data_IF_176097242974
#
_entry.id   IF_176097242974
#
_cell.length_a   1.000
_cell.length_b   1.000
_cell.length_c   1.000
_cell.angle_alpha   90.00
_cell.angle_beta   90.00
_cell.angle_gamma   90.00
#
_symmetry.space_group_name_H-M   'P 1'
#
loop_
_entity.id
_entity.type
_entity.pdbx_description
1 polymer ?
#
# COMPACT_ATOMS: atom_id res chain seq x y z
N UNK A 1 5.12 -18.63 -11.38
CA UNK A 1 3.45 -18.32 -10.66
C UNK A 1 3.82 -16.71 -11.53
N UNK A 2 2.22 -16.05 -12.16
CA UNK A 2 2.14 -14.82 -12.40
C UNK A 2 0.85 -14.56 -11.88
N UNK A 3 0.76 -13.48 -11.14
CA UNK A 3 -0.48 -13.06 -10.37
C UNK A 3 -0.92 -12.26 -9.51
N UNK A 4 -2.12 -12.63 -8.49
CA UNK A 4 -1.64 -11.88 -7.29
C UNK A 4 -1.39 -12.79 -6.16
N UNK A 5 -0.56 -11.74 -5.48
CA UNK A 5 -0.32 -12.38 -4.43
C UNK A 5 -0.90 -13.44 -3.34
N UNK A 6 -2.39 -12.96 -3.35
CA UNK A 6 -3.25 -13.71 -2.10
C UNK A 6 -3.48 -14.94 -2.74
N UNK A 7 -3.76 -15.07 -3.88
CA UNK A 7 -4.16 -16.10 -5.22
C UNK A 7 -3.26 -17.31 -4.85
N UNK A 8 -2.07 -17.04 -4.66
CA UNK A 8 -0.72 -17.93 -4.79
C UNK A 8 -0.81 -18.45 -3.14
N UNK A 9 -0.97 -18.00 -2.44
CA UNK A 9 -1.20 -18.52 -1.19
C UNK A 9 -2.28 -19.45 -1.05
N UNK A 10 -3.43 -19.18 -1.26
CA UNK A 10 -4.71 -19.91 -1.18
C UNK A 10 -4.76 -21.22 -1.89
N UNK A 11 -3.67 -21.03 -3.28
CA UNK A 11 -3.28 -22.08 -3.78
C UNK A 11 -2.25 -23.46 -2.98
N UNK A 12 -1.43 -22.80 -2.39
CA UNK A 12 -0.42 -23.10 -1.32
C UNK A 12 -1.31 -23.36 -0.41
N UNK A 13 -1.97 -22.96 0.40
CA UNK A 13 -2.93 -23.59 1.68
C UNK A 13 -3.92 -24.87 0.67
N UNK A 14 -4.60 -24.63 -0.10
CA UNK A 14 -5.33 -25.40 -0.64
C UNK A 14 -4.42 -27.16 -0.94
N UNK A 15 -3.28 -27.02 -1.39
CA UNK A 15 -2.14 -28.45 -1.61
C UNK A 15 -2.08 -28.92 -0.36
N UNK A 16 -1.70 -28.24 0.69
CA UNK A 16 -1.93 -28.60 2.36
C UNK A 16 -2.74 -29.39 2.89
N UNK A 17 -3.82 -28.31 2.79
CA UNK A 17 -5.39 -29.07 3.08
C UNK A 17 -5.68 -30.22 2.28
N UNK A 18 -5.03 -30.85 1.26
CA UNK A 18 -5.50 -31.99 0.22
C UNK A 18 -4.04 -32.92 0.71
N UNK A 19 -3.11 -32.50 1.68
CA UNK A 19 -2.09 -33.53 2.51
C UNK A 19 -1.27 -33.58 1.86
N UNK A 20 -0.56 -32.27 0.73
CA UNK A 20 0.78 -32.08 -0.15
C UNK A 20 1.54 -31.20 0.78
N UNK A 21 2.68 -31.59 0.83
CA UNK A 21 3.91 -30.65 0.96
C UNK A 21 4.57 -29.70 0.25
N UNK A 22 3.82 -28.42 0.09
CA UNK A 22 4.18 -27.55 -1.02
C UNK A 22 5.60 -27.46 -1.50
N UNK A 23 6.50 -27.87 -0.57
CA UNK A 23 7.77 -27.26 -1.13
C UNK A 23 8.24 -28.60 -1.53
N UNK A 24 8.16 -29.61 -0.95
CA UNK A 24 8.63 -31.52 -1.29
C UNK A 24 7.85 -31.79 -3.07
N UNK A 25 6.34 -31.27 -2.65
CA UNK A 25 5.54 -32.37 -4.12
C UNK A 25 5.22 -31.34 -5.35
N UNK A 26 5.67 -29.71 -4.88
CA UNK A 26 6.07 -29.25 -5.69
C UNK A 26 7.26 -28.51 -6.33
N UNK A 27 7.41 -27.96 -7.79
CA UNK A 27 8.84 -27.27 -7.60
C UNK A 27 8.23 -25.58 -8.64
N UNK A 28 7.79 -24.88 -7.86
CA UNK A 28 7.59 -23.22 -7.79
C UNK A 28 8.50 -22.63 -7.54
N UNK A 29 9.65 -22.34 -8.48
CA UNK A 29 10.76 -21.47 -7.87
C UNK A 29 10.95 -19.70 -7.90
N UNK A 30 10.00 -19.56 -8.70
CA UNK A 30 9.69 -17.86 -9.01
C UNK A 30 8.24 -17.34 -9.23
N UNK A 31 7.90 -16.24 -8.53
CA UNK A 31 6.13 -16.00 -8.85
C UNK A 31 6.88 -14.12 -8.92
N UNK A 32 5.92 -13.92 -9.77
CA UNK A 32 5.76 -12.47 -10.09
C UNK A 32 4.87 -12.41 -10.11
N UNK A 33 4.34 -11.32 -8.40
CA UNK A 33 2.93 -10.75 -8.12
C UNK A 33 2.58 -9.11 -9.18
N UNK A 34 1.51 -8.96 -9.25
CA UNK A 34 1.12 -7.44 -9.83
C UNK A 34 -0.52 -7.80 -8.97
N UNK A 35 -1.09 -6.39 -9.19
CA UNK A 35 -2.88 -6.33 -9.21
C UNK A 35 -3.04 -6.20 -7.28
N UNK A 36 -2.00 -6.52 -6.94
CA UNK A 36 -2.68 -6.30 -5.18
C UNK A 36 -0.95 -5.93 -4.46
N UNK A 37 -1.15 -4.94 -3.76
CA UNK A 37 -0.18 -5.03 -3.00
C UNK A 37 0.52 -6.27 -2.35
N UNK A 38 1.71 -6.48 -2.52
CA UNK A 38 2.23 -7.52 -1.57
C UNK A 38 3.00 -6.72 -0.08
N UNK A 39 2.82 -7.15 0.85
CA UNK A 39 2.81 -6.69 2.19
C UNK A 39 3.94 -7.71 2.36
N UNK A 40 5.25 -6.92 3.24
CA UNK A 40 6.15 -7.54 3.73
C UNK A 40 5.54 -9.37 4.45
N UNK A 41 4.86 -9.07 5.02
CA UNK A 41 4.52 -10.29 5.68
C UNK A 41 3.91 -11.50 4.35
N UNK A 42 3.23 -11.34 3.90
CA UNK A 42 3.29 -12.31 2.51
C UNK A 42 4.28 -12.48 2.00
N UNK A 43 5.37 -11.62 1.51
CA UNK A 43 6.85 -11.78 0.85
C UNK A 43 7.09 -12.36 1.90
N UNK A 44 7.61 -12.50 2.81
CA UNK A 44 8.16 -13.12 3.92
C UNK A 44 7.58 -14.55 3.89
N UNK A 45 6.73 -14.89 3.81
CA UNK A 45 6.02 -16.20 4.01
C UNK A 45 6.12 -16.72 2.79
N UNK A 46 6.29 -16.15 1.84
CA UNK A 46 6.72 -17.15 0.25
C UNK A 46 7.76 -17.55 -0.06
N UNK A 47 8.75 -16.52 0.61
CA UNK A 47 10.31 -16.52 0.58
C UNK A 47 11.07 -17.40 1.47
N UNK A 48 10.61 -17.20 2.61
CA UNK A 48 11.01 -18.26 3.75
C UNK A 48 10.76 -19.50 3.67
N UNK A 49 8.83 -19.56 4.10
CA UNK A 49 8.64 -21.01 4.21
C UNK A 49 8.26 -21.69 3.11
N UNK A 50 8.55 -21.17 1.60
CA UNK A 50 8.29 -21.77 0.62
C UNK A 50 9.62 -22.00 -0.24
N UNK A 51 10.54 -20.98 0.02
CA UNK A 51 11.85 -20.78 -1.06
C UNK A 51 11.42 -19.98 -2.24
N UNK A 52 10.39 -19.62 -2.62
CA UNK A 52 9.94 -19.18 -3.81
C UNK A 52 10.30 -17.77 -3.79
N UNK A 53 11.45 -17.16 -4.64
CA UNK A 53 12.02 -16.11 -5.28
C UNK A 53 10.60 -15.06 -5.14
N UNK A 54 10.29 -13.58 -5.05
CA UNK A 54 9.00 -13.31 -5.17
C UNK A 54 9.62 -11.84 -5.65
N UNK A 55 9.37 -10.99 -6.71
CA UNK A 55 9.14 -10.10 -7.41
C UNK A 55 7.75 -9.28 -7.54
N UNK A 56 7.63 -8.22 -7.41
CA UNK A 56 6.72 -7.21 -7.86
C UNK A 56 6.92 -6.62 -9.25
N UNK A 57 5.46 -6.40 -9.88
CA UNK A 57 5.52 -4.95 -10.71
C UNK A 57 3.87 -4.83 -10.52
N UNK A 58 4.01 -3.34 -10.83
CA UNK A 58 3.17 -2.22 -10.89
C UNK A 58 2.19 -2.26 -12.39
N UNK A 59 1.16 -2.58 -12.28
CA UNK A 59 0.71 -2.39 -14.19
C UNK A 59 -1.46 -1.91 -13.46
N UNK A 60 -1.41 -1.32 -14.53
CA UNK A 60 -2.93 -1.68 -14.76
C UNK A 60 -3.55 -2.09 -16.19
N UNK A 61 -4.67 -2.35 -16.41
CA UNK A 61 -5.16 -3.14 -17.55
C UNK A 61 -4.92 -1.91 -18.53
N UNK A 62 -5.40 -0.62 -18.69
CA UNK A 62 -4.96 0.38 -19.06
C UNK A 62 -3.80 0.48 -20.15
N UNK A 63 -2.64 0.26 -19.53
CA UNK A 63 -0.81 0.70 -19.47
C UNK A 63 -0.31 -0.34 -19.27
N UNK A 64 -0.80 -1.13 -19.05
CA UNK A 64 0.06 -2.65 -18.67
C UNK A 64 1.13 -2.36 -17.55
N UNK A 65 2.71 -3.20 -17.58
CA UNK A 65 3.48 -2.95 -16.57
C UNK A 65 4.31 -1.78 -16.71
N UNK A 66 4.09 -0.65 -15.85
CA UNK A 66 4.60 0.44 -15.33
C UNK A 66 6.03 0.17 -14.71
N UNK A 67 6.06 -0.45 -13.56
CA UNK A 67 7.19 -0.57 -12.91
C UNK A 67 7.89 -2.35 -12.71
N UNK A 68 8.73 -2.53 -12.36
CA UNK A 68 9.13 -4.17 -12.22
C UNK A 68 10.49 -3.90 -10.79
N UNK A 69 10.55 -4.71 -10.27
CA UNK A 69 11.19 -4.87 -9.04
C UNK A 69 12.35 -6.08 -9.65
N UNK A 70 13.37 -5.84 -9.46
CA UNK A 70 15.03 -6.56 -10.39
C UNK A 70 14.94 -7.47 -9.35
N UNK A 71 16.28 -8.48 -9.32
CA UNK A 71 16.72 -9.31 -7.97
C UNK A 71 17.00 -8.50 -7.20
N UNK A 72 17.58 -7.26 -6.90
CA UNK A 72 17.93 -6.81 -5.98
C UNK A 72 16.95 -6.30 -4.49
N UNK A 73 15.51 -6.07 -5.44
CA UNK A 73 14.21 -5.49 -4.41
C UNK A 73 14.01 -4.37 -3.95
N UNK A 74 15.34 -3.63 -4.27
CA UNK A 74 15.48 -2.26 -3.98
C UNK A 74 14.53 -1.43 -4.79
N UNK A 75 13.19 -1.44 -4.49
CA UNK A 75 11.92 -0.14 -5.33
C UNK A 75 11.85 -1.41 -6.73
N UNK A 76 10.85 -0.69 -7.57
CA UNK A 76 10.82 -1.09 -9.12
C UNK A 76 11.34 -0.46 -9.74
N UNK A 77 12.03 -0.62 -10.94
CA UNK A 77 12.43 0.15 -12.09
C UNK A 77 11.25 0.31 -13.21
N UNK A 78 11.62 1.71 -12.95
CA UNK A 78 10.53 2.24 -14.36
C UNK A 78 10.66 1.09 -15.92
N UNK A 79 9.83 1.53 -16.75
CA UNK A 79 9.33 0.62 -17.67
C UNK A 79 10.02 1.58 -18.86
N UNK A 80 11.25 0.99 -19.57
CA UNK A 80 11.83 1.96 -20.45
C UNK A 80 11.35 2.41 -21.68
N UNK A 81 9.97 1.89 -22.08
CA UNK A 81 9.58 2.07 -23.10
C UNK A 81 8.11 3.02 -22.80
N UNK A 82 8.00 4.10 -21.57
CA UNK A 82 6.56 4.81 -21.46
C UNK A 82 7.28 5.47 -20.81
N UNK A 83 6.91 6.99 -20.92
CA UNK A 83 6.62 8.33 -19.85
C UNK A 83 5.93 7.96 -18.87
N UNK A 84 7.00 7.91 -17.26
CA UNK A 84 6.61 7.82 -16.45
C UNK A 84 6.68 9.04 -15.38
N UNK A 85 5.61 9.58 -14.88
CA UNK A 85 6.00 10.51 -14.02
C UNK A 85 5.39 9.92 -12.62
N UNK A 86 5.62 11.14 -11.55
CA UNK A 86 5.39 10.97 -10.39
C UNK A 86 4.53 12.42 -10.01
N UNK A 87 3.36 12.90 -9.94
CA UNK A 87 2.57 14.08 -10.01
C UNK A 87 2.04 14.30 -8.75
N UNK A 88 2.05 15.60 -8.33
CA UNK A 88 0.61 16.25 -7.68
C UNK A 88 -0.41 16.52 -8.01
N UNK A 89 -1.54 15.66 -7.29
CA UNK A 89 -2.71 14.93 -7.74
C UNK A 89 -3.55 16.41 -8.45
N UNK A 90 -3.34 17.33 -6.78
CA UNK A 90 -3.72 18.67 -7.33
C UNK A 90 -3.74 19.51 -7.81
N UNK A 91 -2.35 19.71 -8.59
CA UNK A 91 -1.67 20.66 -9.27
C UNK A 91 -1.13 20.02 -10.90
N UNK A 92 -1.21 18.66 -10.41
CA UNK A 92 -0.62 17.93 -11.82
C UNK A 92 1.04 18.60 -12.39
N UNK A 93 1.54 18.71 -11.56
CA UNK A 93 2.92 18.82 -11.74
C UNK A 93 3.71 17.86 -11.47
N UNK A 94 4.74 17.50 -12.17
CA UNK A 94 5.84 16.87 -11.95
C UNK A 94 6.39 16.91 -10.32
N UNK A 95 6.80 15.90 -9.41
CA UNK A 95 7.45 16.24 -8.38
C UNK A 95 8.93 15.66 -8.62
N UNK A 96 9.47 15.61 -7.49
CA UNK A 96 11.25 15.53 -7.48
C UNK A 96 11.32 14.02 -6.95
N UNK A 97 12.46 13.73 -6.99
CA UNK A 97 12.86 12.17 -6.20
C UNK A 97 12.62 12.11 -4.77
N UNK A 98 11.59 11.55 -3.87
CA UNK A 98 11.44 11.30 -2.86
C UNK A 98 9.83 11.92 -2.14
N UNK A 99 9.14 12.53 -2.89
CA UNK A 99 8.13 12.99 -2.99
C UNK A 99 6.95 11.63 -3.15
N UNK A 100 6.08 11.93 -2.37
CA UNK A 100 4.79 11.27 -2.76
C UNK A 100 3.98 12.02 -3.63
N UNK A 101 3.26 11.33 -4.35
CA UNK A 101 2.30 11.66 -5.60
C UNK A 101 1.68 10.12 -6.28
N UNK A 102 1.07 10.56 -7.39
CA UNK A 102 0.63 10.28 -8.24
C UNK A 102 0.96 9.69 -9.21
N UNK A 103 0.90 8.12 -9.91
CA UNK A 103 1.88 7.48 -10.66
C UNK A 103 1.40 7.79 -11.64
N UNK A 104 1.69 8.69 -12.79
CA UNK A 104 1.21 8.59 -13.91
C UNK A 104 1.94 8.72 -15.21
N UNK A 105 1.18 8.23 -15.85
CA UNK A 105 2.12 7.15 -17.54
C UNK A 105 1.78 7.83 -18.63
N UNK A 106 2.72 7.91 -19.66
CA UNK A 106 2.43 8.13 -21.54
C UNK A 106 2.69 7.12 -22.12
N UNK A 107 1.70 6.45 -22.73
CA UNK A 107 2.12 4.99 -23.78
C UNK A 107 2.53 5.79 -25.20
N UNK A 108 3.89 5.64 -25.74
CA UNK A 108 4.66 6.30 -26.32
C UNK A 108 4.86 5.03 -27.81
N UNK A 109 3.85 3.65 -27.72
CA UNK A 109 4.23 2.78 -28.60
C UNK A 109 2.84 2.26 -29.26
N UNK A 110 1.81 2.58 -28.99
CA UNK A 110 0.31 2.24 -29.20
C UNK A 110 -0.43 3.28 -29.76
N UNK A 111 -0.05 3.55 -31.67
CA UNK A 111 -0.47 4.27 -32.02
C UNK A 111 -2.30 4.35 -31.87
N UNK A 112 -3.11 3.16 -31.70
CA UNK A 112 -4.23 2.73 -31.63
C UNK A 112 -5.02 3.87 -30.43
N UNK A 113 -4.12 3.28 -29.43
CA UNK A 113 -4.73 3.50 -28.29
C UNK A 113 -3.64 3.89 -27.48
N UNK A 114 -3.31 6.11 -27.89
CA UNK A 114 -2.60 6.83 -27.04
C UNK A 114 -2.94 7.20 -26.08
N UNK A 115 -2.71 6.73 -24.58
CA UNK A 115 -3.18 7.40 -23.24
C UNK A 115 -1.68 8.26 -22.85
N UNK A 116 -2.09 9.44 -23.01
CA UNK A 116 -1.35 10.70 -22.23
C UNK A 116 -1.46 11.60 -21.10
N UNK A 117 -0.42 11.27 -20.11
CA UNK A 117 -0.25 11.41 -18.78
C UNK A 117 -1.63 10.95 -18.35
N UNK A 118 -2.07 9.56 -18.32
CA UNK A 118 -2.91 8.71 -18.04
C UNK A 118 -2.82 8.45 -16.10
N UNK A 119 -3.37 9.21 -15.36
CA UNK A 119 -3.16 8.99 -13.40
C UNK A 119 -4.03 7.57 -13.74
N UNK A 120 -2.80 7.24 -13.04
CA UNK A 120 -3.32 5.48 -12.58
C UNK A 120 -3.92 5.54 -11.43
N UNK A 121 -4.13 6.74 -10.38
CA UNK A 121 -4.49 7.10 -9.16
C UNK A 121 -3.61 5.92 -7.79
N UNK A 122 -2.24 5.33 -8.17
CA UNK A 122 -1.63 5.10 -7.26
C UNK A 122 -0.50 5.81 -7.54
N UNK A 123 -0.63 5.73 -5.59
CA UNK A 123 0.08 6.80 -5.12
C UNK A 123 1.86 6.17 -4.94
N UNK A 124 3.02 6.90 -5.08
CA UNK A 124 3.96 6.32 -4.64
C UNK A 124 5.29 7.70 -4.98
N UNK A 125 6.25 7.44 -4.81
CA UNK A 125 7.56 7.92 -4.74
C UNK A 125 8.74 7.56 -5.75
N UNK A 126 9.45 8.07 -6.40
CA UNK A 126 10.77 7.69 -7.20
C UNK A 126 12.52 7.71 -6.49
N UNK A 127 12.86 6.82 -6.57
CA UNK A 127 14.04 7.43 -6.85
C UNK A 127 15.37 7.43 -7.63
N UNK A 128 16.27 7.74 -7.86
CA UNK A 128 16.86 7.94 -8.82
C UNK A 128 18.86 7.19 -8.30
N UNK A 129 18.71 7.23 -7.27
CA UNK A 129 20.17 6.40 -7.03
C UNK A 129 20.17 5.14 -7.85
N UNK A 130 21.69 5.03 -7.48
CA UNK A 130 22.09 3.80 -8.69
C UNK A 130 21.62 2.55 -7.96
N UNK A 131 20.94 1.13 -8.75
CA UNK A 131 20.75 -0.13 -8.00
C UNK A 131 21.81 -0.71 -8.17
N UNK A 132 22.15 -1.44 -7.54
CA UNK A 132 23.58 -2.79 -7.25
C UNK A 132 23.17 -3.76 -8.68
N UNK A 133 21.80 -3.67 -9.05
CA UNK A 133 21.69 -4.42 -10.47
C UNK A 133 21.71 -4.24 -12.05
N UNK A 134 22.83 -2.46 -11.90
CA UNK A 134 23.16 -1.89 -13.01
C UNK A 134 22.51 -1.40 -13.82
N UNK A 135 21.10 -1.62 -13.83
CA UNK A 135 20.12 -0.73 -14.01
C UNK A 135 19.93 0.72 -14.00
N UNK A 136 20.03 1.76 -14.78
CA UNK A 136 20.13 2.92 -14.20
C UNK A 136 18.87 3.92 -14.64
N UNK A 137 17.50 3.24 -14.78
CA UNK A 137 16.76 3.75 -14.87
C UNK A 137 15.71 4.11 -13.12
N UNK A 138 15.01 5.22 -12.99
CA UNK A 138 14.58 5.27 -11.52
C UNK A 138 14.06 4.42 -11.20
N UNK A 139 13.59 4.57 -10.27
CA UNK A 139 13.01 3.30 -9.27
C UNK A 139 11.73 3.44 -8.69
N UNK A 140 10.31 3.05 -8.92
CA UNK A 140 9.64 3.92 -7.94
C UNK A 140 9.57 2.79 -6.63
N UNK A 141 9.44 3.69 -5.50
CA UNK A 141 9.58 2.35 -4.21
C UNK A 141 8.47 2.36 -4.11
N UNK A 142 8.08 2.60 -2.64
CA UNK A 142 6.72 1.54 -1.80
C UNK A 142 5.56 2.41 -2.76
N UNK A 143 4.52 1.49 -3.08
CA UNK A 143 3.58 2.21 -3.00
C UNK A 143 2.41 2.22 -1.93
N UNK A 144 2.02 3.62 -2.04
CA UNK A 144 1.70 4.23 -0.45
C UNK A 144 0.13 3.94 -0.49
N UNK A 145 -0.35 3.52 -1.12
CA UNK A 145 -2.33 3.18 -1.58
C UNK A 145 -2.45 4.20 -2.98
N UNK A 146 -3.57 4.40 -3.08
CA UNK A 146 -4.42 4.71 -4.08
C UNK A 146 -4.71 6.58 -3.75
N UNK A 147 -4.76 6.90 -4.58
CA UNK A 147 -5.58 8.74 -4.63
C UNK A 147 -6.92 9.00 -3.79
N UNK A 148 -7.69 8.01 -4.58
CA UNK A 148 -9.26 8.18 -3.58
C UNK A 148 -9.39 7.61 -2.83
N UNK A 149 -8.04 6.66 -2.09
CA UNK A 149 -8.17 6.26 -0.84
C UNK A 149 -7.22 7.38 0.39
N UNK A 150 -6.46 8.42 -0.14
CA UNK A 150 -6.29 9.02 0.76
C UNK A 150 -6.81 10.53 1.25
N UNK A 151 -6.30 11.09 2.76
CA UNK A 151 -6.97 11.99 2.84
C UNK A 151 -6.05 13.01 3.63
N UNK A 152 -6.48 14.13 3.07
CA UNK A 152 -6.06 15.22 3.57
C UNK A 152 -6.37 15.79 4.52
N UNK A 153 -5.81 15.37 6.01
CA UNK A 153 -5.86 16.31 7.02
C UNK A 153 -5.19 16.99 7.44
N UNK A 154 -5.36 18.46 8.00
CA UNK A 154 -4.18 19.66 8.28
C UNK A 154 -3.12 19.67 7.87
N UNK A 155 -3.73 19.17 6.32
CA UNK A 155 -2.00 19.82 5.45
C UNK A 155 -1.09 18.51 5.18
N UNK A 156 -1.62 17.34 5.99
CA UNK A 156 -0.68 16.05 5.83
C UNK A 156 -1.68 15.10 4.85
N UNK A 157 -0.92 14.34 4.03
CA UNK A 157 -2.03 13.25 3.32
C UNK A 157 -1.54 12.10 4.34
N UNK A 158 -3.01 11.44 4.66
CA UNK A 158 -3.18 10.06 5.68
C UNK A 158 -3.35 8.91 4.73
N UNK A 159 -2.61 7.91 5.00
CA UNK A 159 -2.76 6.83 3.97
C UNK A 159 -3.26 5.68 4.26
N UNK A 160 -3.91 4.79 4.35
CA UNK A 160 -4.48 3.41 4.73
C UNK A 160 -3.70 2.37 5.27
N UNK A 161 -2.57 2.42 4.51
CA UNK A 161 -1.03 1.68 5.21
C UNK A 161 -0.81 2.32 6.25
N UNK A 162 -0.34 3.36 6.48
CA UNK A 162 -0.21 4.29 7.80
C UNK A 162 -1.24 3.62 8.65
N UNK A 163 -2.41 3.60 8.61
CA UNK A 163 -3.31 3.14 9.68
C UNK A 163 -3.24 1.38 10.07
N UNK A 164 -2.81 0.25 9.03
CA UNK A 164 -1.88 -0.45 9.06
C UNK A 164 -0.90 -0.65 9.93
N UNK A 165 0.30 0.06 9.27
CA UNK A 165 1.34 0.79 10.67
C UNK A 165 1.25 0.14 11.77
N UNK A 166 0.11 1.46 11.92
CA UNK A 166 -0.22 1.71 13.78
C UNK A 166 -0.85 0.33 13.74
N UNK A 167 -1.87 -0.16 13.15
CA UNK A 167 -2.03 -1.34 13.91
C UNK A 167 -1.62 -2.36 14.06
N UNK A 168 -0.82 -3.01 13.17
CA UNK A 168 0.47 -4.01 13.12
C UNK A 168 1.72 -3.41 14.24
N UNK A 169 1.89 -2.57 15.28
CA UNK A 169 2.69 -2.45 16.13
C UNK A 169 1.97 -2.89 17.70
N UNK A 170 0.46 -3.40 17.27
CA UNK A 170 -0.32 -3.66 18.95
C UNK A 170 -0.64 -4.74 18.81
N UNK A 171 0.13 -6.06 18.97
CA UNK A 171 -0.82 -7.44 18.67
C UNK A 171 -1.91 -7.54 19.61
N UNK A 172 -2.76 -6.82 20.53
CA UNK A 172 -4.26 -6.17 21.23
C UNK A 172 -5.08 -5.69 19.98
N UNK A 173 -4.79 -5.38 19.36
CA UNK A 173 -5.49 -4.41 18.27
C UNK A 173 -5.88 -5.28 17.10
N UNK A 174 -7.10 -5.82 16.76
CA UNK A 174 -7.82 -6.57 15.51
C UNK A 174 -7.14 -5.70 14.61
N UNK A 175 -8.16 -4.85 14.55
CA UNK A 175 -8.31 -3.78 13.42
C UNK A 175 -8.28 -2.13 13.87
N UNK A 176 -8.12 -1.24 12.72
CA UNK A 176 -8.70 0.44 12.77
C UNK A 176 -9.36 0.69 12.14
N UNK A 177 -9.97 2.38 12.05
CA UNK A 177 -10.24 3.03 10.98
C UNK A 177 -10.57 4.40 11.31
N UNK A 178 -9.46 5.10 10.48
CA UNK A 178 -9.47 6.22 10.90
C UNK A 178 -10.41 7.42 10.28
N UNK A 179 -11.05 7.80 11.05
CA UNK A 179 -12.56 8.83 10.99
C UNK A 179 -11.71 10.18 10.87
N UNK A 180 -12.17 10.90 9.73
CA UNK A 180 -11.90 12.18 9.61
C UNK A 180 -13.60 12.66 9.41
N UNK A 181 -13.36 13.86 10.87
CA UNK A 181 -14.48 14.48 10.84
C UNK A 181 -14.34 16.23 10.57
N UNK A 182 -15.57 16.92 10.36
CA UNK A 182 -14.97 18.58 10.88
C UNK A 182 -16.07 19.22 12.05
N UNK A 183 -15.02 19.34 12.74
CA UNK A 183 -15.08 20.00 13.93
C UNK A 183 -15.36 21.24 13.90
N UNK A 184 -16.08 22.96 14.19
CA UNK A 184 -15.99 23.78 14.51
C UNK A 184 -14.79 24.48 13.62
N UNK A 185 -14.85 24.33 12.40
CA UNK A 185 -13.96 24.55 11.04
C UNK A 185 -12.34 24.10 11.46
N UNK A 186 -12.60 23.14 12.18
CA UNK A 186 -11.23 22.12 12.27
C UNK A 186 -11.53 20.77 11.47
N UNK A 187 -10.06 20.32 10.95
CA UNK A 187 -10.50 18.78 10.88
C UNK A 187 -10.40 18.13 12.84
N UNK A 188 -10.72 16.89 12.95
CA UNK A 188 -10.87 16.46 13.53
C UNK A 188 -10.68 14.84 13.28
N UNK A 189 -9.16 14.13 13.67
CA UNK A 189 -9.14 12.94 13.41
C UNK A 189 -8.91 11.69 14.56
N UNK A 190 -9.78 10.83 14.16
CA UNK A 190 -9.86 9.74 15.45
C UNK A 190 -9.97 8.36 14.83
N UNK A 191 -9.43 7.88 15.51
CA UNK A 191 -8.58 6.05 15.31
C UNK A 191 -9.63 5.04 15.87
N UNK A 192 -10.74 4.81 15.58
CA UNK A 192 -11.53 3.89 16.07
C UNK A 192 -11.14 2.54 15.80
N UNK A 193 -11.14 1.99 17.11
CA UNK A 193 -9.56 0.60 17.37
C UNK A 193 -11.24 -0.30 17.90
N UNK A 194 -10.54 -1.70 17.34
CA UNK A 194 -10.87 -2.61 17.60
C UNK A 194 -9.97 -4.13 18.36
N UNK A 195 -10.47 -4.02 19.67
CA UNK A 195 -9.74 -5.21 20.23
C UNK A 195 -9.84 -6.42 19.74
N UNK A 196 -8.54 -7.16 19.87
CA UNK A 196 -9.00 -8.83 19.78
C UNK A 196 -8.77 -9.60 20.69
N UNK A 197 -9.18 -8.83 21.75
CA UNK A 197 -9.49 -9.50 22.93
C UNK A 197 -9.89 -8.42 24.53
N UNK A 198 -9.89 -9.25 26.01
CA UNK A 198 -10.22 -8.17 26.79
C UNK A 198 -8.78 -7.70 27.19
N UNK A 199 -8.42 -6.86 26.20
CA UNK A 199 -7.64 -5.74 26.57
C UNK A 199 -7.53 -4.41 27.82
N UNK A 200 -7.04 -3.86 28.29
CA UNK A 200 -6.90 -2.29 29.20
C UNK A 200 -7.14 -1.37 27.93
N UNK A 201 -7.95 -1.09 27.65
CA UNK A 201 -8.09 0.50 27.01
C UNK A 201 -7.16 1.57 27.49
N UNK A 202 -7.48 1.88 29.05
CA UNK A 202 -6.18 2.76 29.36
C UNK A 202 -5.00 2.83 29.21
N UNK A 203 -4.11 1.63 29.28
CA UNK A 203 -2.87 1.25 29.07
C UNK A 203 -2.34 1.61 27.69
N UNK A 204 -3.56 1.07 26.32
CA UNK A 204 -3.22 1.08 25.41
C UNK A 204 -3.38 2.38 24.41
N UNK A 205 -3.83 3.41 25.40
CA UNK A 205 -4.75 5.35 24.77
C UNK A 205 -3.20 5.55 24.14
N UNK A 206 -2.37 5.60 25.29
CA UNK A 206 -1.47 6.80 25.29
C UNK A 206 -0.43 5.89 24.55
N UNK A 207 0.08 4.44 24.21
CA UNK A 207 1.27 4.40 23.32
C UNK A 207 0.72 4.55 22.09
N UNK A 208 -0.84 3.93 21.63
CA UNK A 208 -1.41 4.43 20.56
C UNK A 208 -1.44 5.84 19.70
N UNK A 209 -1.74 6.62 20.60
CA UNK A 209 -1.79 7.67 20.25
C UNK A 209 -0.06 8.53 19.78
N UNK A 210 0.63 7.89 21.06
CA UNK A 210 2.04 8.29 20.61
C UNK A 210 2.73 7.38 19.12
N UNK A 211 2.44 6.45 18.88
CA UNK A 211 2.38 5.81 17.85
C UNK A 211 2.02 6.24 16.34
N UNK A 212 0.67 6.77 16.32
CA UNK A 212 -0.57 7.61 15.65
C UNK A 212 0.79 8.71 15.27
N UNK A 213 1.08 9.34 16.46
CA UNK A 213 2.09 11.03 15.90
C UNK A 213 3.07 10.47 15.14
N UNK A 214 3.62 9.60 15.67
CA UNK A 214 4.83 9.20 14.79
C UNK A 214 4.81 8.66 13.65
N UNK A 215 3.74 8.08 12.94
CA UNK A 215 3.71 7.26 11.69
C UNK A 215 2.91 8.51 10.76
N UNK A 216 2.07 9.12 11.27
CA UNK A 216 0.98 10.24 10.66
C UNK A 216 1.50 11.59 10.72
N UNK A 217 2.51 11.73 11.54
CA UNK A 217 2.93 12.95 11.70
C UNK A 217 1.82 14.03 12.25
N UNK A 218 0.75 13.12 12.72
CA UNK A 218 -0.70 13.78 13.21
C UNK A 218 -1.25 13.82 14.63
N UNK A 219 -1.26 14.62 15.61
CA UNK A 219 -2.34 14.11 16.85
C UNK A 219 -3.54 13.90 16.21
N UNK A 220 -4.21 12.31 16.73
CA UNK A 220 -5.35 11.89 16.47
C UNK A 220 -5.93 11.40 17.89
N UNK A 221 -7.82 11.13 18.02
CA UNK A 221 -8.01 10.88 19.30
C UNK A 221 -8.04 9.69 19.21
N UNK A 222 -8.37 8.62 20.44
CA UNK A 222 -8.72 7.00 19.85
C UNK A 222 -9.56 7.11 20.97
N UNK A 223 -10.76 5.94 19.97
CA UNK A 223 -11.87 5.62 20.82
C UNK A 223 -12.30 3.97 20.55
N UNK A 224 -11.98 3.24 21.48
CA UNK A 224 -12.47 1.58 21.37
C UNK A 224 -13.64 1.46 21.10
N UNK A 225 -14.06 0.26 19.93
CA UNK A 225 -15.06 0.17 19.70
C UNK A 225 -15.27 -1.04 19.49
N UNK A 226 -16.52 -1.54 18.69
CA UNK A 226 -17.07 -2.96 18.58
C UNK A 226 -16.78 -2.82 16.97
N UNK A 227 -16.40 -4.16 16.12
CA UNK A 227 -16.27 -4.68 15.15
C UNK A 227 -17.60 -3.68 14.56
N UNK A 228 -18.82 -4.22 14.96
CA UNK A 228 -19.86 -3.26 14.57
C UNK A 228 -19.70 -2.19 13.89
N UNK A 229 -19.23 -0.85 14.62
CA UNK A 229 -19.38 0.16 14.42
C UNK A 229 -18.03 0.35 13.68
N UNK A 230 -17.20 0.04 12.79
CA UNK A 230 -16.45 -0.05 11.65
C UNK A 230 -17.36 -0.14 10.62
N UNK A 231 -17.38 1.11 9.99
CA UNK A 231 -18.62 1.80 9.03
C UNK A 231 -17.49 1.66 7.69
N UNK A 232 -17.94 0.89 6.25
CA UNK A 232 -17.40 0.61 5.26
C UNK A 232 -16.04 0.11 5.30
N UNK A 233 -16.27 -1.49 6.16
CA UNK A 233 -15.06 -2.00 6.49
C UNK A 233 -13.70 -2.21 5.10
N UNK A 234 -14.01 -1.93 4.35
CA UNK A 234 -13.04 -2.35 3.13
C UNK A 234 -12.23 -0.68 2.90
N UNK A 235 -12.69 0.05 3.39
CA UNK A 235 -11.72 1.75 4.07
C UNK A 235 -10.97 1.72 5.46
N UNK A 236 -9.83 2.05 5.56
CA UNK A 236 -9.16 2.47 6.36
C UNK A 236 -9.22 4.03 7.02
N UNK A 237 -9.57 4.74 6.22
CA UNK A 237 -9.78 6.05 6.34
C UNK A 237 -11.02 6.17 5.76
N UNK A 238 -12.16 6.91 6.47
CA UNK A 238 -13.26 7.57 6.63
C UNK A 238 -13.57 8.91 6.36
N UNK A 239 -13.53 9.67 5.28
CA UNK A 239 -13.23 10.80 5.66
C UNK A 239 -15.45 11.45 5.76
N UNK A 240 -15.55 12.10 6.72
CA UNK A 240 -17.26 12.11 6.75
C UNK A 240 -17.00 13.50 6.70
N UNK A 241 -16.02 14.73 6.57
CA UNK A 241 -15.95 15.69 6.66
C UNK A 241 -17.39 16.78 5.77
N UNK A 242 -18.28 17.18 5.87
CA UNK A 242 -19.20 18.02 4.82
C UNK A 242 -18.36 19.33 4.94
N UNK A 243 -18.66 19.77 3.67
CA UNK A 243 -18.46 21.48 3.18
C UNK A 243 -19.46 21.75 2.62
N UNK A 244 -20.07 22.75 3.53
CA UNK A 244 -21.21 23.71 3.22
C UNK A 244 -20.61 24.90 2.15
#
# INVERSE_FOLDING_TARGET
>A
YVGVPSFLQAIIERAEEDGKDFRRDFSLQIAVTAGEMLTAASRSRLEEDYGIHVRQFLATADVGAIAYECGEKNGMHFADYRVIEVVDPETGKQLGPGHVGEVVVTLLENPVYPLIRFGTGDLSYYEEEPCPCGRTSPRLMKLVGRVDQVTKVRGMFIHPSQVEEVVAAFPEIQTAQAVVEREQDRDKLTFCVVLAGASSQEELTSPLQERIRTVLKLRADVTFVSESDIRDAEKRILDLRKWD
#
